data_IF_901363507721
#
_entry.id   IF_901363507721
#
_cell.length_a   1.000
_cell.length_b   1.000
_cell.length_c   1.000
_cell.angle_alpha   90.00
_cell.angle_beta   90.00
_cell.angle_gamma   90.00
#
_symmetry.space_group_name_H-M   'P 1'
#
loop_
_entity.id
_entity.type
_entity.pdbx_description
1 polymer ?
#
# COMPACT_ATOMS: atom_id res chain seq x y z
N UNK A 1 19.00 -16.38 15.67
CA UNK A 1 17.84 -16.12 16.10
C UNK A 1 17.29 -14.41 16.30
N UNK A 2 17.40 -13.56 15.17
CA UNK A 2 17.92 -12.09 16.08
C UNK A 2 16.91 -11.89 17.46
N UNK A 3 16.96 -10.74 17.61
CA UNK A 3 15.86 -10.38 19.05
C UNK A 3 14.50 -10.14 18.17
N UNK A 4 13.44 -10.25 19.52
CA UNK A 4 12.35 -9.54 19.15
C UNK A 4 12.45 -8.06 19.64
N UNK A 5 12.07 -7.08 18.71
CA UNK A 5 11.66 -5.78 18.62
C UNK A 5 10.73 -5.16 18.93
N UNK A 6 10.47 -3.99 19.42
CA UNK A 6 9.26 -2.98 19.53
C UNK A 6 9.81 -2.42 18.10
N UNK A 7 8.69 -2.43 17.41
CA UNK A 7 9.04 -1.67 15.83
C UNK A 7 9.46 -0.09 15.73
N UNK A 8 8.87 0.55 16.79
CA UNK A 8 9.32 1.74 17.26
C UNK A 8 10.98 1.82 17.60
N UNK A 9 11.29 0.70 17.96
CA UNK A 9 12.92 0.68 18.36
C UNK A 9 13.75 0.76 17.21
N UNK A 10 13.35 0.20 16.23
CA UNK A 10 14.12 0.03 14.91
C UNK A 10 13.92 0.83 13.84
N UNK A 11 12.48 1.65 14.01
CA UNK A 11 11.93 2.99 13.57
C UNK A 11 12.88 4.16 13.21
N UNK A 12 12.88 4.62 12.03
CA UNK A 12 14.12 5.69 12.09
C UNK A 12 12.94 7.57 12.09
N UNK A 13 11.53 6.96 11.89
CA UNK A 13 10.71 8.27 12.37
C UNK A 13 9.39 8.08 12.47
N UNK A 14 8.65 8.37 13.43
CA UNK A 14 7.37 8.27 14.33
C UNK A 14 6.22 9.22 13.98
N UNK A 15 5.62 9.03 13.32
CA UNK A 15 4.30 10.51 13.42
C UNK A 15 2.70 9.91 13.84
N UNK A 16 2.52 10.82 13.82
CA UNK A 16 0.53 10.33 14.72
C UNK A 16 -0.22 11.07 14.02
N UNK A 17 -1.55 11.19 13.47
CA UNK A 17 -2.29 11.34 13.38
C UNK A 17 -3.45 11.45 14.10
N UNK A 18 -4.45 12.16 14.02
CA UNK A 18 -6.12 11.92 15.52
C UNK A 18 -6.58 10.55 15.46
N UNK A 19 -6.61 9.94 13.97
CA UNK A 19 -7.74 8.63 14.19
C UNK A 19 -7.25 7.93 12.87
N UNK A 20 -7.25 6.44 12.71
CA UNK A 20 -7.05 5.61 12.50
C UNK A 20 -6.46 6.05 10.85
N UNK A 21 -4.77 5.79 10.35
CA UNK A 21 -4.34 5.86 9.44
C UNK A 21 -5.03 5.12 8.46
N UNK A 22 -5.37 5.86 6.58
CA UNK A 22 -6.06 5.24 6.13
C UNK A 22 -5.19 4.97 4.55
N UNK A 23 -3.89 5.52 4.79
CA UNK A 23 -3.38 5.58 3.26
C UNK A 23 -2.20 6.41 3.94
N UNK A 24 -0.88 6.05 3.39
CA UNK A 24 0.41 6.19 3.91
C UNK A 24 1.40 6.58 2.16
N UNK A 25 1.89 7.09 2.06
CA UNK A 25 3.02 7.45 1.26
C UNK A 25 4.54 7.83 0.95
N UNK A 26 5.23 7.84 1.12
CA UNK A 26 6.44 8.49 0.41
C UNK A 26 7.24 8.84 -0.46
N UNK A 27 8.18 9.58 -0.33
CA UNK A 27 8.91 9.74 -1.59
C UNK A 27 10.79 9.90 -0.97
N UNK A 28 11.54 10.18 -1.90
CA UNK A 28 13.09 10.39 -1.00
C UNK A 28 12.53 11.58 -0.07
N UNK A 29 12.17 12.89 0.28
CA UNK A 29 12.34 13.46 1.06
C UNK A 29 11.11 13.46 2.26
N UNK A 30 10.19 13.02 1.81
CA UNK A 30 9.10 13.31 2.45
C UNK A 30 8.03 11.95 2.90
N UNK A 31 6.76 11.98 3.63
CA UNK A 31 6.24 11.12 4.00
C UNK A 31 4.92 11.97 4.13
N UNK A 32 3.58 11.32 3.69
CA UNK A 32 2.80 12.11 3.48
C UNK A 32 1.63 10.74 3.94
N UNK A 33 0.39 11.59 5.25
CA UNK A 33 -0.54 10.12 5.53
C UNK A 33 -1.75 11.18 5.84
N UNK A 34 -3.09 10.11 5.30
CA UNK A 34 -3.60 10.39 5.53
C UNK A 34 -4.62 9.60 6.66
N UNK A 35 -5.93 10.10 7.19
CA UNK A 35 -6.57 9.18 8.48
C UNK A 35 -8.02 9.27 7.62
N UNK A 36 -8.92 8.33 8.61
CA UNK A 36 -9.94 8.46 8.54
C UNK A 36 -10.89 9.43 8.97
N UNK A 37 -10.88 10.30 9.68
CA UNK A 37 -11.17 11.97 10.01
C UNK A 37 -10.88 12.58 8.94
N UNK A 38 -10.38 12.26 7.72
CA UNK A 38 -10.14 13.54 6.75
C UNK A 38 -8.69 14.65 6.70
N UNK A 39 -7.86 14.35 8.22
CA UNK A 39 -6.62 14.51 8.23
C UNK A 39 -5.90 14.30 7.02
N UNK A 40 -4.33 15.32 6.89
CA UNK A 40 -3.79 14.67 5.85
C UNK A 40 -2.77 15.64 6.15
N UNK A 41 -1.07 14.99 6.01
CA UNK A 41 -0.06 16.16 6.88
C UNK A 41 1.13 15.60 5.81
N UNK A 42 2.03 16.17 5.58
CA UNK A 42 3.14 15.82 5.03
C UNK A 42 4.14 16.38 6.02
N UNK A 43 5.30 15.12 6.02
CA UNK A 43 6.49 15.74 6.77
C UNK A 43 7.68 15.27 6.32
N UNK A 44 8.51 15.86 6.37
CA UNK A 44 9.93 16.07 5.98
C UNK A 44 10.77 14.95 6.35
N UNK A 45 11.44 14.17 5.71
CA UNK A 45 12.23 13.31 6.07
C UNK A 45 13.11 13.13 6.92
N UNK A 46 14.20 14.31 7.12
CA UNK A 46 15.78 15.01 6.70
C UNK A 46 15.48 15.55 8.27
N UNK A 47 14.82 16.00 8.74
CA UNK A 47 14.59 16.86 10.32
C UNK A 47 13.42 16.75 11.02
N UNK A 48 12.48 15.70 10.38
CA UNK A 48 10.82 14.94 11.05
C UNK A 48 9.99 16.12 11.23
N UNK A 49 10.21 17.20 10.51
CA UNK A 49 8.92 18.35 10.70
C UNK A 49 8.08 18.54 10.19
N UNK A 50 7.01 18.47 10.39
CA UNK A 50 5.82 19.04 9.54
C UNK A 50 5.90 20.03 8.59
N UNK A 51 5.06 19.56 7.70
CA UNK A 51 5.68 20.52 6.00
C UNK A 51 4.50 21.47 6.13
N UNK A 52 3.27 20.81 6.25
CA UNK A 52 1.61 21.32 6.25
C UNK A 52 0.84 20.13 6.68
N UNK A 53 -0.09 20.86 7.21
CA UNK A 53 -1.45 19.74 7.03
C UNK A 53 -2.80 20.44 6.79
N UNK A 54 -3.68 19.49 6.10
CA UNK A 54 -5.23 19.90 5.76
C UNK A 54 -5.72 18.83 5.92
N UNK A 55 -7.30 19.58 5.94
CA UNK A 55 -8.39 18.43 6.48
C UNK A 55 -9.77 18.24 5.16
N UNK A 56 -9.51 17.62 4.55
CA UNK A 56 -10.11 16.75 2.93
C UNK A 56 -11.21 15.92 4.16
N UNK A 57 -12.89 16.75 4.44
CA UNK A 57 -13.23 15.98 5.04
C UNK A 57 -14.30 15.13 3.61
N UNK A 58 -14.63 13.84 3.84
CA UNK A 58 -14.50 13.05 4.90
C UNK A 58 -13.16 12.13 5.09
N UNK A 59 -13.31 10.90 5.28
CA UNK A 59 -12.17 10.03 5.25
C UNK A 59 -11.09 10.16 3.43
N UNK A 60 -10.05 10.10 4.47
CA UNK A 60 -9.03 9.88 3.43
C UNK A 60 -9.01 8.43 2.76
N UNK A 61 -8.79 8.01 1.82
CA UNK A 61 -9.33 6.84 1.03
C UNK A 61 -7.72 6.03 0.71
N UNK A 62 -6.73 6.86 -0.51
CA UNK A 62 -5.85 6.89 -0.97
C UNK A 62 -5.08 7.92 -1.13
N UNK A 63 -3.42 8.04 -1.34
CA UNK A 63 -2.89 8.90 -1.76
C UNK A 63 -1.64 8.37 -2.18
N UNK A 64 -1.29 9.11 -3.24
CA UNK A 64 -0.33 8.82 -4.03
C UNK A 64 0.56 10.30 -4.40
N UNK A 65 1.84 10.24 -4.54
CA UNK A 65 3.25 10.97 -5.56
C UNK A 65 3.45 11.09 -6.37
N UNK A 66 3.32 12.09 -7.17
CA UNK A 66 3.33 11.94 -8.68
C UNK A 66 3.92 13.56 -9.36
N UNK A 67 4.79 13.51 -10.19
CA UNK A 67 5.46 14.80 -11.10
C UNK A 67 5.42 15.96 -9.79
N UNK A 68 5.73 15.91 -8.71
CA UNK A 68 6.02 16.97 -7.80
C UNK A 68 4.15 17.64 -7.19
N UNK A 69 2.80 16.41 -7.45
CA UNK A 69 1.81 16.45 -6.78
C UNK A 69 1.55 15.79 -6.01
N UNK A 70 0.78 15.56 -5.30
CA UNK A 70 -0.20 14.56 -4.50
C UNK A 70 -1.36 14.97 -4.69
N UNK A 71 -1.92 13.54 -5.76
CA UNK A 71 -3.11 12.88 -5.79
C UNK A 71 -3.78 12.36 -4.48
N UNK A 72 -5.21 12.50 -3.83
CA UNK A 72 -5.66 12.24 -2.60
C UNK A 72 -7.17 11.65 -3.22
N UNK A 73 -7.37 10.99 -3.17
CA UNK A 73 -9.02 10.22 -2.85
C UNK A 73 -9.33 10.45 -1.19
N UNK A 74 -10.62 11.32 -1.12
CA UNK A 74 -11.38 11.60 0.14
C UNK A 74 -12.75 11.52 0.01
N UNK A 75 -13.40 11.33 0.67
CA UNK A 75 -15.10 10.58 0.14
C UNK A 75 -15.27 10.64 -1.25
N UNK A 76 -16.52 11.53 -1.77
CA UNK A 76 -16.56 11.39 -3.17
C UNK A 76 -15.56 12.19 -4.23
N UNK A 77 -14.60 12.90 -3.42
CA UNK A 77 -13.77 13.79 -4.79
C UNK A 77 -12.12 12.77 -4.76
N UNK A 78 -11.70 13.00 -6.03
CA UNK A 78 -10.39 13.29 -6.32
C UNK A 78 -9.76 15.01 -5.93
N UNK A 79 -8.65 14.43 -4.98
CA UNK A 79 -7.92 16.52 -5.43
C UNK A 79 -6.72 16.02 -5.85
N UNK A 80 -6.06 17.40 -6.30
CA UNK A 80 -4.71 17.20 -6.70
C UNK A 80 -3.99 18.79 -6.00
N UNK A 81 -3.10 18.55 -5.08
CA UNK A 81 -2.35 19.04 -4.21
C UNK A 81 -0.85 19.22 -4.61
N UNK A 82 -0.52 20.79 -4.56
CA UNK A 82 1.09 20.83 -4.87
C UNK A 82 1.91 20.12 -3.54
N UNK A 83 2.99 19.03 -3.73
CA UNK A 83 3.79 18.49 -3.21
C UNK A 83 4.62 19.64 -1.99
N UNK A 84 4.32 21.07 -1.92
CA UNK A 84 5.18 21.81 -1.49
C UNK A 84 4.76 22.54 -0.52
N UNK A 85 3.06 23.01 -0.89
CA UNK A 85 2.45 23.50 0.15
C UNK A 85 0.94 22.80 0.72
N UNK A 86 0.60 21.79 0.07
CA UNK A 86 0.06 21.08 0.29
C UNK A 86 -1.82 22.20 -0.08
N UNK A 87 -1.92 22.84 -1.58
CA UNK A 87 -2.62 23.82 -2.19
C UNK A 87 -3.25 23.42 -3.03
N UNK A 88 -4.41 23.07 -2.59
CA UNK A 88 -5.28 22.28 -3.81
C UNK A 88 -5.55 23.07 -5.22
N UNK A 89 -4.60 22.34 -6.39
CA UNK A 89 -4.74 22.81 -7.74
C UNK A 89 -6.13 22.48 -8.33
N UNK A 90 -6.59 21.32 -8.48
CA UNK A 90 -7.97 20.53 -8.96
C UNK A 90 -8.95 20.03 -7.86
N UNK A 91 -9.93 19.72 -8.23
CA UNK A 91 -10.46 19.11 -7.41
C UNK A 91 -11.82 18.35 -8.47
N UNK A 92 -12.05 16.86 -8.32
CA UNK A 92 -13.35 16.04 -9.51
C UNK A 92 -14.15 15.77 -8.24
N UNK A 93 -15.25 16.03 -7.97
CA UNK A 93 -16.35 15.01 -7.47
C UNK A 93 -16.89 13.92 -8.21
N UNK A 94 -17.13 13.01 -7.97
CA UNK A 94 -17.86 11.55 -8.65
C UNK A 94 -19.09 11.29 -7.77
N UNK A 95 -19.98 10.26 -8.49
CA UNK A 95 -21.15 9.87 -7.87
C UNK A 95 -21.25 9.40 -6.47
N UNK A 96 -19.84 8.49 -6.32
CA UNK A 96 -19.95 7.09 -4.96
C UNK A 96 -18.47 7.80 -4.87
N UNK A 97 -18.69 7.25 -3.57
CA UNK A 97 -17.01 7.59 -2.88
C UNK A 97 -15.50 6.91 -3.57
N UNK A 98 -14.79 7.92 -3.43
CA UNK A 98 -13.78 7.62 -4.35
C UNK A 98 -12.68 6.72 -3.52
N UNK A 99 -12.29 5.73 -4.62
CA UNK A 99 -11.68 4.23 -3.16
C UNK A 99 -10.35 4.17 -3.81
N UNK A 100 -10.21 3.84 -4.74
CA UNK A 100 -8.87 3.90 -5.35
C UNK A 100 -7.66 4.68 -6.12
N UNK A 101 -6.51 4.68 -6.67
CA UNK A 101 -6.12 5.62 -7.25
C UNK A 101 -5.07 5.01 -7.54
N UNK A 102 -4.32 5.29 -8.82
CA UNK A 102 -3.23 4.78 -9.82
C UNK A 102 -2.56 5.65 -11.06
N UNK A 103 -2.25 6.30 -10.38
CA UNK A 103 -1.51 7.85 -11.07
C UNK A 103 0.27 7.13 -12.03
N UNK A 104 -0.09 8.06 -13.16
CA UNK A 104 1.14 8.17 -13.82
C UNK A 104 1.52 9.51 -14.35
N UNK A 105 2.39 9.50 -14.52
CA UNK A 105 3.06 11.20 -15.34
C UNK A 105 1.88 11.62 -15.79
N UNK A 106 1.31 11.27 -16.70
CA UNK A 106 0.31 11.47 -17.39
C UNK A 106 -1.19 11.79 -17.13
N UNK A 107 -1.72 10.79 -16.72
CA UNK A 107 -3.34 10.51 -15.78
C UNK A 107 -3.15 10.09 -14.71
N UNK A 108 -4.65 9.92 -14.02
CA UNK A 108 -4.31 9.66 -13.17
C UNK A 108 -6.22 8.70 -13.33
N UNK A 109 -5.88 7.26 -12.68
CA UNK A 109 -7.08 6.24 -12.71
C UNK A 109 -7.76 6.29 -11.43
N UNK A 110 -8.85 6.53 -11.09
CA UNK A 110 -9.77 6.46 -9.95
C UNK A 110 -10.53 5.74 -9.95
N UNK A 111 -11.31 5.09 -9.03
CA UNK A 111 -12.13 4.48 -9.02
C UNK A 111 -13.38 4.98 -8.09
N UNK A 112 -14.53 4.96 -8.19
CA UNK A 112 -15.50 5.01 -7.48
C UNK A 112 -17.03 4.75 -7.05
N UNK A 113 -17.34 4.11 -5.68
CA UNK A 113 -18.63 2.91 -5.67
C UNK A 113 -19.46 4.21 -5.17
N UNK A 114 -20.95 3.46 -5.33
CA UNK A 114 -21.83 3.25 -4.03
C UNK A 114 -22.18 2.38 -3.17
N UNK A 115 -22.52 2.47 -2.07
CA UNK A 115 -23.26 1.74 -1.05
C UNK A 115 -24.56 1.84 -0.87
N UNK A 116 -25.36 1.20 -1.47
CA UNK A 116 -26.41 0.83 -1.25
C UNK A 116 -26.60 0.40 -0.04
N UNK A 117 -27.59 0.78 1.03
CA UNK A 117 -27.72 0.05 2.10
C UNK A 117 -29.26 -0.69 2.71
N UNK A 118 -30.02 -0.11 1.55
CA UNK A 118 -30.93 -1.02 1.43
C UNK A 118 -31.04 -2.42 1.08
N UNK A 119 -29.78 -2.78 0.13
CA UNK A 119 -29.45 -3.92 -0.47
C UNK A 119 -28.64 -4.67 0.39
N UNK A 120 -27.58 -3.76 0.66
CA UNK A 120 -26.37 -4.45 1.02
C UNK A 120 -25.31 -4.53 0.18
N UNK A 121 -25.50 -3.83 -0.95
CA UNK A 121 -24.38 -4.06 -1.76
C UNK A 121 -23.73 -2.80 -2.59
N UNK A 122 -22.64 -2.76 -3.34
CA UNK A 122 -22.48 -1.66 -4.06
C UNK A 122 -22.81 -1.32 -5.24
N UNK A 123 -23.18 -0.05 -5.81
CA UNK A 123 -23.83 -0.07 -6.81
C UNK A 123 -22.96 1.34 -7.76
N UNK A 124 -23.40 1.17 -8.97
CA UNK A 124 -22.95 3.01 -9.88
C UNK A 124 -21.49 2.45 -9.73
N UNK A 125 -20.66 1.16 -9.86
CA UNK A 125 -19.51 1.18 -9.71
C UNK A 125 -18.76 1.69 -10.93
N UNK A 126 -17.76 2.48 -10.67
CA UNK A 126 -16.90 3.21 -11.85
C UNK A 126 -15.57 3.09 -12.32
N UNK A 127 -14.60 3.48 -13.13
CA UNK A 127 -13.45 3.53 -13.39
C UNK A 127 -13.54 4.89 -14.04
N UNK A 128 -12.25 5.50 -13.46
CA UNK A 128 -12.38 7.09 -14.25
C UNK A 128 -10.65 7.46 -14.76
N UNK A 129 -10.00 7.80 -15.73
CA UNK A 129 -9.33 8.31 -16.69
C UNK A 129 -9.23 9.88 -16.46
N UNK A 130 -8.48 10.36 -15.90
CA UNK A 130 -8.54 12.09 -15.86
C UNK A 130 -6.97 12.01 -16.21
N UNK A 131 -6.76 13.62 -17.06
CA UNK A 131 -5.55 14.16 -16.80
C UNK A 131 -4.98 14.70 -15.64
N UNK A 132 -3.52 14.49 -15.40
CA UNK A 132 -2.83 14.73 -14.16
C UNK A 132 -2.94 15.93 -13.79
N UNK A 133 -2.85 16.93 -14.50
CA UNK A 133 -2.45 18.47 -14.77
C UNK A 133 -3.86 18.98 -14.15
N UNK A 134 -4.83 18.72 -15.01
CA UNK A 134 -6.06 19.67 -14.92
C UNK A 134 -7.32 19.04 -14.70
N UNK A 135 -7.24 17.79 -14.35
CA UNK A 135 -8.48 16.80 -13.73
C UNK A 135 -9.53 16.83 -14.94
N UNK A 136 -9.36 17.08 -16.22
CA UNK A 136 -9.99 17.26 -17.05
C UNK A 136 -10.50 15.41 -17.15
N UNK A 137 -11.46 15.30 -17.26
CA UNK A 137 -11.79 13.74 -17.87
C UNK A 137 -12.03 13.11 -18.96
N UNK A 138 -11.12 12.23 -18.99
CA UNK A 138 -10.58 11.78 -20.09
C UNK A 138 -11.51 10.55 -20.73
N UNK A 139 -11.92 9.47 -19.58
CA UNK A 139 -13.13 8.48 -19.82
C UNK A 139 -13.42 7.79 -18.66
N UNK A 140 -14.46 7.58 -18.40
CA UNK A 140 -15.24 6.84 -17.86
C UNK A 140 -16.10 5.54 -17.57
N UNK A 141 -15.96 4.75 -16.75
CA UNK A 141 -16.70 3.34 -17.54
C UNK A 141 -17.18 2.98 -16.19
N UNK A 142 -18.56 2.34 -16.90
CA UNK A 142 -19.24 1.35 -15.84
C UNK A 142 -18.15 0.14 -15.04
N UNK A 143 -18.41 0.14 -14.02
CA UNK A 143 -17.25 -1.63 -13.78
C UNK A 143 -18.96 -2.44 -13.13
N UNK A 144 -19.06 -3.79 -13.73
CA UNK A 144 -20.17 -4.42 -12.74
C UNK A 144 -19.78 -4.87 -11.63
N UNK A 145 -18.71 -4.73 -10.92
CA UNK A 145 -18.84 -5.12 -9.61
C UNK A 145 -17.53 -3.87 -8.75
N UNK A 146 -17.51 -3.64 -7.60
CA UNK A 146 -17.03 -2.58 -6.74
C UNK A 146 -14.95 -3.20 -7.55
N UNK A 147 -14.38 -2.50 -7.73
CA UNK A 147 -12.71 -2.66 -7.80
C UNK A 147 -12.42 -2.87 -6.29
N UNK A 148 -11.28 -3.79 -5.72
CA UNK A 148 -10.75 -3.60 -5.05
C UNK A 148 -9.22 -3.82 -5.30
N UNK A 149 -8.87 -3.99 -6.26
CA UNK A 149 -7.51 -3.39 -6.43
C UNK A 149 -7.44 -2.90 -8.10
N UNK A 150 -6.14 -1.77 -7.83
CA UNK A 150 -6.08 -0.73 -9.51
C UNK A 150 -4.25 -0.88 -9.73
N UNK A 151 -4.30 -1.03 -10.59
CA UNK A 151 -2.59 -0.85 -10.91
C UNK A 151 -2.60 -0.14 -12.56
N UNK A 152 -2.01 0.62 -12.78
CA UNK A 152 -1.59 1.32 -13.78
C UNK A 152 -0.15 0.52 -14.77
N UNK A 153 -0.61 0.47 -15.80
CA UNK A 153 0.43 0.15 -16.83
C UNK A 153 0.76 0.72 -17.96
N UNK A 154 1.91 1.92 -18.04
CA UNK A 154 2.22 2.73 -18.79
C UNK A 154 1.46 3.47 -19.38
N UNK A 155 0.06 3.43 -20.21
CA UNK A 155 -1.27 4.07 -20.49
C UNK A 155 -2.48 2.98 -19.91
N UNK A 156 -2.41 1.75 -19.73
CA UNK A 156 -3.45 1.31 -19.67
C UNK A 156 -3.36 1.14 -18.37
N UNK A 157 -4.87 0.35 -17.57
CA UNK A 157 -5.13 -0.07 -16.16
C UNK A 157 -5.65 -1.43 -16.24
N UNK A 158 -5.46 -1.57 -14.96
CA UNK A 158 -5.50 -3.39 -14.53
C UNK A 158 -6.24 -3.09 -13.46
N UNK A 159 -7.26 -3.51 -13.10
CA UNK A 159 -8.44 -3.99 -12.44
C UNK A 159 -8.69 -5.29 -12.29
N UNK A 160 -8.71 -5.89 -9.91
CA UNK A 160 -9.11 -6.68 -9.75
C UNK A 160 -10.97 -6.25 -9.05
N UNK A 161 -11.73 -6.79 -9.33
CA UNK A 161 -13.47 -6.83 -9.21
C UNK A 161 -13.54 -7.86 -7.92
N UNK A 162 -14.38 -7.86 -7.46
CA UNK A 162 -15.65 -8.50 -6.91
C UNK A 162 -16.55 -9.06 -7.02
N UNK A 163 -17.20 -9.01 -5.77
CA UNK A 163 -18.75 -9.69 -6.17
C UNK A 163 -19.62 -8.65 -6.64
N UNK A 164 -20.87 -8.94 -7.46
CA UNK A 164 -21.48 -10.04 -8.14
C UNK A 164 -20.61 -10.73 -9.29
N UNK A 165 -19.60 -9.72 -10.14
CA UNK A 165 -18.67 -9.57 -10.96
C UNK A 165 -17.44 -9.97 -11.15
N UNK A 166 -16.70 -11.24 -10.46
CA UNK A 166 -15.68 -10.94 -10.25
C UNK A 166 -14.94 -10.92 -11.19
N UNK A 167 -13.05 -10.90 -10.73
CA UNK A 167 -12.16 -11.10 -12.19
C UNK A 167 -11.31 -10.34 -12.31
N UNK A 168 -10.48 -10.36 -13.32
CA UNK A 168 -9.43 -9.40 -13.29
C UNK A 168 -9.91 -8.71 -14.91
N UNK A 169 -9.45 -7.61 -15.01
CA UNK A 169 -10.12 -6.78 -16.02
C UNK A 169 -8.93 -5.65 -16.56
N UNK A 170 -8.69 -5.35 -17.97
CA UNK A 170 -7.98 -4.40 -18.72
C UNK A 170 -8.61 -3.32 -19.18
N UNK A 171 -8.42 -2.37 -19.47
CA UNK A 171 -8.78 -0.94 -19.92
C UNK A 171 -7.42 -0.36 -20.47
N UNK A 172 -7.72 -0.07 -21.81
CA UNK A 172 -6.72 0.55 -22.88
C UNK A 172 -7.50 1.86 -22.67
N UNK A 173 -6.05 3.10 -22.65
CA UNK A 173 -6.28 4.22 -22.41
C UNK A 173 -7.18 4.94 -23.76
N UNK A 174 -8.25 5.68 -23.38
CA UNK A 174 -9.27 6.45 -24.18
C UNK A 174 -9.69 5.68 -25.10
N UNK A 175 -10.06 4.43 -25.00
CA UNK A 175 -10.68 3.16 -25.79
C UNK A 175 -12.17 3.21 -25.50
N UNK A 176 -12.57 3.72 -24.28
CA UNK A 176 -13.66 3.10 -23.74
C UNK A 176 -14.09 1.35 -23.59
N UNK A 177 -13.09 0.55 -23.20
CA UNK A 177 -13.42 -0.80 -23.28
C UNK A 177 -12.84 -0.99 -22.02
N UNK A 178 -13.84 -2.07 -21.46
CA UNK A 178 -13.32 -2.82 -20.36
C UNK A 178 -13.29 -4.28 -20.94
N UNK A 179 -12.10 -5.18 -20.66
CA UNK A 179 -11.71 -6.38 -21.52
C UNK A 179 -11.26 -7.18 -20.25
N UNK A 180 -12.43 -8.53 -19.99
CA UNK A 180 -11.79 -9.48 -19.07
C UNK A 180 -10.78 -9.82 -19.28
N UNK A 181 -9.58 -10.52 -18.56
CA UNK A 181 -8.81 -10.98 -18.79
C UNK A 181 -9.18 -12.96 -18.22
N UNK A 182 -9.77 -13.85 -19.37
CA UNK A 182 -10.65 -14.74 -18.84
C UNK A 182 -9.49 -15.80 -18.96
N UNK A 183 -8.11 -15.55 -19.13
CA UNK A 183 -7.18 -16.17 -18.55
C UNK A 183 -6.88 -16.55 -17.01
N UNK A 184 -7.14 -15.23 -15.97
CA UNK A 184 -6.84 -15.52 -15.00
C UNK A 184 -8.12 -15.95 -14.49
N UNK A 185 -8.08 -16.50 -13.17
CA UNK A 185 -9.10 -17.07 -12.41
C UNK A 185 -9.94 -15.91 -11.81
N UNK A 186 -11.89 -16.71 -12.20
CA UNK A 186 -12.94 -15.26 -12.23
C UNK A 186 -13.24 -15.83 -10.48
N UNK A 187 -12.28 -15.02 -9.53
CA UNK A 187 -13.09 -15.03 -8.31
C UNK A 187 -12.83 -13.65 -8.04
N UNK A 188 -13.61 -12.98 -6.73
CA UNK A 188 -13.54 -11.93 -5.95
C UNK A 188 -12.10 -11.74 -5.77
N UNK A 189 -11.19 -10.65 -5.92
CA UNK A 189 -10.27 -9.99 -5.80
C UNK A 189 -10.40 -9.25 -4.36
N UNK A 190 -9.29 -9.21 -3.56
CA UNK A 190 -9.46 -8.41 -2.31
C UNK A 190 -7.93 -7.97 -2.66
N UNK A 191 -6.92 -7.83 -2.81
CA UNK A 191 -5.49 -7.26 -2.97
C UNK A 191 -4.92 -7.33 -4.03
N UNK A 192 -4.23 -6.55 -5.02
CA UNK A 192 -3.21 -6.75 -5.67
C UNK A 192 -1.73 -5.70 -5.62
N UNK A 193 -0.46 -6.41 -5.72
CA UNK A 193 0.64 -5.93 -5.19
C UNK A 193 1.19 -5.95 -6.94
N UNK A 194 2.23 -4.70 -6.97
CA UNK A 194 2.80 -4.23 -8.53
C UNK A 194 4.37 -4.49 -7.85
N UNK A 195 5.13 -5.16 -8.91
CA UNK A 195 6.87 -5.79 -8.70
C UNK A 195 6.86 -4.18 -9.36
N UNK A 196 8.58 -4.04 -9.10
CA UNK A 196 9.11 -2.83 -9.83
C UNK A 196 9.63 -3.22 -11.51
N UNK A 197 9.67 -4.31 -11.63
CA UNK A 197 9.13 -5.05 -13.13
C UNK A 197 8.04 -4.81 -14.03
N UNK A 198 7.23 -4.46 -13.03
CA UNK A 198 6.13 -4.28 -13.87
C UNK A 198 4.76 -5.56 -13.87
N UNK A 199 5.39 -6.64 -13.14
CA UNK A 199 4.51 -7.45 -12.77
C UNK A 199 3.19 -7.72 -11.31
N UNK A 200 2.04 -8.14 -11.62
CA UNK A 200 1.33 -7.49 -10.83
C UNK A 200 0.74 -9.19 -9.79
N UNK A 201 0.66 -9.14 -8.79
CA UNK A 201 0.13 -10.15 -7.73
C UNK A 201 -1.00 -9.63 -7.44
N UNK A 202 -1.93 -11.08 -7.24
CA UNK A 202 -3.39 -10.91 -6.88
C UNK A 202 -3.80 -11.90 -5.90
N UNK A 203 -4.53 -11.49 -4.84
CA UNK A 203 -5.13 -12.56 -3.96
C UNK A 203 -6.59 -11.92 -4.10
N UNK A 204 -7.16 -13.52 -4.53
CA UNK A 204 -8.86 -13.42 -4.35
C UNK A 204 -9.13 -13.75 -2.93
N UNK A 205 -10.57 -13.44 -2.61
CA UNK A 205 -11.06 -14.08 -1.17
C UNK A 205 -11.29 -15.38 -0.92
N UNK A 206 -10.83 -16.63 -1.58
CA UNK A 206 -10.93 -17.82 -1.78
C UNK A 206 -9.64 -18.23 -1.53
N UNK A 207 -8.54 -17.39 -1.17
CA UNK A 207 -7.06 -17.89 -1.02
C UNK A 207 -7.14 -18.67 -2.34
N UNK A 208 -6.95 -17.74 -3.23
CA UNK A 208 -6.46 -18.21 -4.59
C UNK A 208 -5.23 -17.05 -4.66
N UNK A 209 -4.13 -17.16 -5.03
CA UNK A 209 -3.16 -16.64 -5.44
C UNK A 209 -2.76 -16.18 -6.94
N UNK A 210 -2.26 -15.55 -7.67
CA UNK A 210 -1.76 -15.85 -9.14
C UNK A 210 -1.24 -14.26 -9.40
N UNK A 211 -0.20 -14.71 -10.39
CA UNK A 211 0.41 -13.48 -10.81
C UNK A 211 0.14 -12.96 -12.07
N UNK A 212 0.59 -11.94 -12.77
CA UNK A 212 0.16 -11.70 -14.38
C UNK A 212 1.37 -11.12 -14.58
N UNK A 213 2.43 -10.98 -15.53
CA UNK A 213 3.61 -10.73 -16.13
C UNK A 213 3.44 -9.34 -16.66
N UNK A 214 4.60 -8.22 -16.77
CA UNK A 214 4.47 -7.44 -16.92
C UNK A 214 3.86 -7.41 -19.16
N UNK A 215 4.19 -8.34 -19.22
CA UNK A 215 3.33 -8.60 -20.81
C UNK A 215 1.97 -9.00 -20.48
N UNK A 216 1.47 -8.91 -19.62
CA UNK A 216 -0.26 -9.64 -19.31
C UNK A 216 -0.52 -11.14 -19.84
N UNK A 217 0.50 -12.12 -19.31
CA UNK A 217 0.54 -13.68 -19.17
C UNK A 217 0.16 -13.82 -17.50
N UNK A 218 -1.05 -15.00 -17.66
CA UNK A 218 -0.84 -15.66 -16.25
C UNK A 218 0.29 -16.49 -15.80
N UNK A 219 0.94 -16.46 -14.72
CA UNK A 219 2.00 -17.49 -14.04
C UNK A 219 1.57 -17.38 -12.62
N UNK A 220 2.22 -18.28 -11.82
CA UNK A 220 2.15 -18.61 -10.53
C UNK A 220 1.03 -18.57 -9.80
N UNK A 221 0.82 -19.86 -9.96
CA UNK A 221 -0.69 -20.06 -9.07
C UNK A 221 -0.77 -20.89 -7.93
N UNK A 222 -1.10 -20.38 -7.14
CA UNK A 222 -1.39 -21.05 -5.67
C UNK A 222 -2.27 -20.98 -4.80
N UNK A 223 -3.20 -21.77 -4.48
CA UNK A 223 -4.25 -22.16 -3.57
C UNK A 223 -4.28 -22.08 -2.13
N UNK A 224 -5.04 -21.96 -1.67
CA UNK A 224 -4.94 -21.81 -0.29
C UNK A 224 -3.94 -20.35 0.86
N UNK A 225 -3.75 -19.59 -0.73
CA UNK A 225 -3.00 -18.54 -0.11
C UNK A 225 -3.65 -17.65 0.94
N UNK A 226 -2.72 -16.62 1.82
CA UNK A 226 -2.76 -16.16 3.09
C UNK A 226 -1.93 -14.81 3.19
N UNK A 227 -1.18 -14.33 1.81
CA UNK A 227 -0.72 -13.44 1.71
C UNK A 227 0.04 -13.73 0.21
N UNK A 228 0.70 -12.21 -0.82
CA UNK A 228 1.12 -12.08 -1.93
C UNK A 228 2.18 -11.36 -1.94
N UNK A 229 2.83 -10.99 -2.96
CA UNK A 229 3.63 -9.59 -2.84
C UNK A 229 5.36 -10.07 -3.78
N UNK A 230 6.15 -9.13 -3.30
CA UNK A 230 7.42 -9.60 -3.96
C UNK A 230 8.41 -9.37 -2.79
N UNK A 231 9.53 -9.93 -3.40
CA UNK A 231 11.05 -9.73 -2.39
C UNK A 231 11.58 -8.67 -2.98
N UNK A 232 12.23 -7.54 -2.62
CA UNK A 232 13.01 -6.78 -2.52
C UNK A 232 14.00 -7.00 -3.70
N UNK A 233 14.37 -8.11 -3.65
CA UNK A 233 14.88 -8.89 -5.22
C UNK A 233 14.00 -9.35 -6.49
N UNK A 234 13.03 -8.83 -6.35
CA UNK A 234 11.84 -8.83 -7.38
C UNK A 234 11.20 -10.03 -7.37
N UNK A 235 11.54 -11.18 -6.59
CA UNK A 235 11.12 -12.37 -6.90
C UNK A 235 9.25 -12.20 -5.98
N UNK A 236 9.08 -13.05 -7.02
CA UNK A 236 7.47 -13.46 -6.38
C UNK A 236 7.12 -14.31 -5.02
N UNK A 237 6.41 -13.64 -4.39
CA UNK A 237 6.30 -13.89 -3.20
C UNK A 237 4.70 -14.47 -2.24
N UNK A 238 4.34 -15.53 -1.95
CA UNK A 238 3.28 -16.35 -1.34
C UNK A 238 3.33 -17.03 -0.38
N UNK A 239 2.63 -17.08 0.74
CA UNK A 239 2.58 -17.84 1.78
C UNK A 239 1.33 -18.70 1.69
N UNK A 240 1.07 -19.84 1.53
CA UNK A 240 0.19 -20.78 1.80
C UNK A 240 -0.06 -21.83 2.61
N UNK A 241 -1.33 -22.29 3.47
CA UNK A 241 -1.22 -23.14 4.76
C UNK A 241 -1.01 -24.54 4.24
N UNK A 242 -1.38 -24.92 2.20
CA UNK A 242 -1.77 -26.54 2.19
C UNK A 242 0.12 -26.90 1.68
N UNK A 243 1.06 -26.02 1.74
CA UNK A 243 2.16 -26.46 1.41
C UNK A 243 3.58 -26.23 2.97
N UNK A 244 3.94 -26.51 3.05
CA UNK A 244 5.69 -26.37 3.58
C UNK A 244 5.71 -24.88 3.25
N UNK A 245 6.08 -23.54 2.98
CA UNK A 245 6.21 -22.87 2.26
C UNK A 245 6.31 -22.58 0.86
N UNK A 246 5.18 -22.02 0.02
CA UNK A 246 4.76 -21.65 -1.03
C UNK A 246 5.70 -20.62 -1.98
N UNK A 247 7.37 -21.02 -1.73
CA UNK A 247 8.31 -20.73 -2.42
C UNK A 247 8.69 -21.34 -3.56
N UNK A 248 8.25 -20.94 -4.55
CA UNK A 248 9.17 -21.12 -5.74
C UNK A 248 9.27 -19.54 -6.29
N UNK A 249 10.94 -19.60 -6.22
CA UNK A 249 11.84 -19.51 -6.49
C UNK A 249 13.35 -19.72 -5.44
N UNK A 250 13.86 -21.06 -5.08
CA UNK A 250 15.24 -21.27 -4.35
C UNK A 250 15.38 -20.15 -3.27
N UNK A 251 14.91 -20.47 -2.00
CA UNK A 251 15.88 -21.21 -1.02
C UNK A 251 15.07 -21.61 0.55
N UNK A 252 15.67 -22.65 0.81
CA UNK A 252 14.41 -22.96 2.20
C UNK A 252 14.02 -22.41 3.58
N UNK A 253 14.51 -20.85 3.74
CA UNK A 253 14.67 -20.69 4.83
C UNK A 253 13.85 -19.06 5.16
N UNK A 254 13.06 -19.17 5.73
CA UNK A 254 12.94 -18.29 6.82
C UNK A 254 11.26 -16.98 6.24
N UNK A 255 10.41 -17.57 6.39
CA UNK A 255 9.41 -16.73 6.26
C UNK A 255 8.60 -17.80 7.00
N UNK A 256 8.63 -17.82 8.27
CA UNK A 256 7.81 -18.33 9.70
C UNK A 256 6.73 -17.84 10.40
N UNK A 257 6.20 -16.67 9.63
CA UNK A 257 5.11 -15.84 10.34
C UNK A 257 3.81 -16.26 9.68
N UNK A 258 2.73 -17.75 10.84
CA UNK A 258 1.92 -18.77 10.79
C UNK A 258 0.95 -18.24 10.05
N UNK A 259 0.49 -16.25 10.26
CA UNK A 259 -0.60 -15.45 10.09
C UNK A 259 -0.42 -14.36 9.51
N UNK A 260 0.82 -14.49 8.44
CA UNK A 260 1.11 -13.48 7.24
C UNK A 260 -0.34 -12.88 6.50
N UNK A 261 -0.26 -11.37 6.30
CA UNK A 261 -1.12 -11.22 5.44
C UNK A 261 -1.11 -10.13 4.34
N UNK A 262 -0.26 -9.39 5.35
CA UNK A 262 0.88 -8.11 3.65
C UNK A 262 1.75 -8.75 3.37
N UNK A 263 2.12 -7.73 2.15
CA UNK A 263 3.66 -8.06 2.08
C UNK A 263 4.09 -6.86 1.49
N UNK A 264 4.96 -5.94 1.98
CA UNK A 264 5.55 -4.84 1.91
C UNK A 264 6.74 -4.55 0.90
N UNK A 265 7.57 -4.30 0.18
CA UNK A 265 9.15 -4.37 -0.52
C UNK A 265 9.57 -2.66 -0.68
N UNK A 266 10.23 -2.74 -0.35
CA UNK A 266 11.46 -1.57 -1.06
C UNK A 266 12.60 -2.37 -1.82
N UNK A 267 13.50 -1.42 -2.07
CA UNK A 267 14.50 -2.38 -3.29
C UNK A 267 15.57 -2.70 -2.14
N UNK A 268 15.76 -2.99 -0.42
CA UNK A 268 16.48 -3.27 -0.16
C UNK A 268 16.00 -3.83 1.21
N UNK A 269 14.93 -3.87 1.57
CA UNK A 269 13.95 -4.47 2.50
C UNK A 269 12.54 -5.56 2.25
N UNK A 270 12.16 -6.39 2.45
CA UNK A 270 10.96 -7.03 2.20
C UNK A 270 9.99 -7.08 3.81
N UNK A 271 9.04 -6.70 3.92
CA UNK A 271 8.37 -6.52 5.28
C UNK A 271 7.04 -7.70 5.40
N UNK A 272 7.17 -8.71 6.19
CA UNK A 272 5.77 -9.41 5.74
C UNK A 272 5.35 -9.02 6.98
N UNK A 273 3.99 -9.10 7.35
CA UNK A 273 3.20 -8.63 8.64
C UNK A 273 1.56 -9.51 8.56
N UNK A 274 1.64 -9.71 9.98
CA UNK A 274 0.08 -9.82 10.62
C UNK A 274 -0.96 -9.19 10.55
N UNK A 275 -2.38 -9.33 10.09
CA UNK A 275 -3.54 -8.03 10.13
C UNK A 275 -4.19 -9.00 11.46
N UNK A 276 -3.24 -8.30 12.60
CA UNK A 276 -4.21 -8.71 14.04
C UNK A 276 -3.81 -7.39 14.91
N UNK A 277 -4.16 -7.26 15.70
CA UNK A 277 -3.87 -6.63 17.52
C UNK A 277 -2.96 -7.08 18.59
N UNK A 278 -1.82 -7.48 18.94
CA UNK A 278 -0.79 -6.34 17.69
C UNK A 278 -0.24 -6.72 16.95
N UNK A 279 0.35 -5.58 15.67
CA UNK A 279 0.96 -6.34 14.54
C UNK A 279 2.20 -7.19 15.01
N UNK A 280 2.18 -8.51 14.26
CA UNK A 280 3.60 -9.07 14.33
C UNK A 280 4.17 -8.81 13.03
N UNK A 281 5.31 -9.08 12.37
CA UNK A 281 5.74 -8.65 11.67
C UNK A 281 7.84 -9.27 11.52
N UNK A 282 7.67 -9.56 10.26
CA UNK A 282 9.48 -10.10 9.72
C UNK A 282 10.36 -8.93 8.90
N UNK A 283 11.27 -8.45 8.81
CA UNK A 283 12.05 -7.23 8.16
C UNK A 283 13.03 -8.30 7.60
N UNK A 284 12.93 -8.70 6.50
CA UNK A 284 13.92 -8.95 5.46
C UNK A 284 15.03 -8.14 4.82
N UNK A 285 16.54 -7.99 5.25
CA UNK A 285 17.40 -7.30 4.51
C UNK A 285 18.07 -8.45 4.48
N UNK A 286 19.30 -8.44 3.04
CA UNK A 286 20.12 -9.06 2.29
C UNK A 286 20.42 -10.20 3.33
N UNK A 287 21.39 -9.73 4.27
CA UNK A 287 21.97 -10.99 5.22
C UNK A 287 20.73 -11.03 7.07
N UNK A 288 20.28 -10.11 7.16
CA UNK A 288 19.61 -9.73 8.54
C UNK A 288 18.22 -10.04 8.45
N UNK A 289 17.19 -10.69 9.42
CA UNK A 289 16.26 -11.32 9.56
C UNK A 289 15.53 -10.43 10.60
N UNK A 290 14.40 -9.75 10.86
CA UNK A 290 14.60 -8.68 12.20
C UNK A 290 12.55 -9.21 12.54
N UNK A 291 12.88 -9.92 13.94
CA UNK A 291 11.23 -10.30 13.84
C UNK A 291 10.84 -8.86 14.73
N UNK A 292 9.84 -8.22 14.59
CA UNK A 292 9.35 -7.19 15.63
C UNK A 292 7.68 -7.50 15.94
N UNK A 293 7.40 -6.55 16.68
CA UNK A 293 5.84 -6.39 17.35
C UNK A 293 5.34 -5.10 17.01
N UNK A 294 4.26 -4.55 17.03
CA UNK A 294 3.42 -2.87 16.87
C UNK A 294 2.69 -2.99 17.56
N UNK A 295 1.95 -2.00 18.48
CA UNK A 295 0.73 -2.24 18.26
C UNK A 295 -0.34 -1.76 17.48
N UNK A 296 -1.36 -1.86 17.59
CA UNK A 296 -2.39 -1.72 16.51
C UNK A 296 -2.29 -2.68 15.69
N UNK A 297 -3.49 -2.19 14.61
CA UNK A 297 -3.48 -3.22 13.51
C UNK A 297 -2.66 -2.25 12.03
N UNK A 298 -2.18 -3.13 11.16
CA UNK A 298 -1.58 -2.26 9.98
C UNK A 298 -2.76 -1.93 9.22
N UNK A 299 -2.90 -0.52 8.75
CA UNK A 299 -4.30 -0.12 7.55
C UNK A 299 -3.71 0.19 6.54
N UNK A 300 -2.15 0.67 6.42
CA UNK A 300 -1.78 1.29 4.88
C UNK A 300 -0.24 0.90 5.29
N UNK A 301 0.76 0.53 3.68
CA UNK A 301 1.83 0.49 3.91
C UNK A 301 2.70 1.18 2.32
N UNK A 302 3.74 1.80 2.45
CA UNK A 302 4.10 1.44 1.17
C UNK A 302 5.74 1.44 1.12
N UNK A 303 6.61 0.85 -0.28
CA UNK A 303 7.93 0.72 0.07
C UNK A 303 8.50 1.35 -1.19
N UNK A 304 9.45 1.83 -1.27
CA UNK A 304 9.80 2.77 -2.49
C UNK A 304 11.31 3.26 -1.89
N UNK A 305 12.39 2.77 -2.79
CA UNK A 305 14.00 3.56 -2.42
C UNK A 305 14.44 2.50 -1.00
N UNK A 306 14.93 2.71 -0.71
CA UNK A 306 15.46 2.60 0.73
C UNK A 306 14.93 2.04 2.16
N UNK A 307 13.48 2.34 1.90
CA UNK A 307 12.28 2.56 2.87
C UNK A 307 11.12 1.69 2.66
N UNK A 308 10.46 1.58 3.78
CA UNK A 308 9.04 1.72 4.20
C UNK A 308 8.24 2.34 4.95
N UNK A 309 7.31 2.77 4.67
CA UNK A 309 5.89 3.31 5.42
C UNK A 309 5.04 2.52 5.56
N UNK A 310 4.81 2.58 7.25
CA UNK A 310 3.47 1.55 7.51
C UNK A 310 2.39 2.84 8.38
N UNK A 311 1.18 2.62 8.19
CA UNK A 311 0.45 3.52 9.01
C UNK A 311 -0.86 2.21 9.56
N UNK A 312 -1.07 2.63 11.14
CA UNK A 312 -1.80 1.91 11.92
C UNK A 312 -3.09 2.42 12.66
N UNK A 313 -3.72 1.58 13.20
CA UNK A 313 -4.94 1.70 13.29
C UNK A 313 -5.26 2.78 14.58
N UNK A 314 -3.57 2.92 15.37
CA UNK A 314 -3.88 3.77 16.58
C UNK A 314 -3.56 5.04 15.84
N UNK A 315 -3.38 5.36 14.72
CA UNK A 315 -3.26 6.71 13.85
C UNK A 315 -1.61 6.76 13.99
N UNK A 316 -0.90 6.02 14.55
CA UNK A 316 0.90 6.33 14.44
C UNK A 316 1.15 5.78 12.77
N UNK A 317 2.24 6.56 12.68
CA UNK A 317 3.01 6.60 11.21
C UNK A 317 4.20 5.87 11.27
N UNK A 318 4.61 4.77 10.61
CA UNK A 318 6.71 4.58 10.80
C UNK A 318 7.20 4.63 9.60
N UNK A 319 8.08 5.27 9.48
CA UNK A 319 9.05 5.02 8.76
C UNK A 319 10.17 4.58 8.82
N UNK A 320 10.32 3.38 8.30
CA UNK A 320 11.65 2.22 8.11
C UNK A 320 12.90 2.72 7.57
N UNK A 321 13.75 3.09 7.53
CA UNK A 321 15.16 2.95 6.22
C UNK A 321 16.38 2.10 6.50
N UNK A 322 16.52 1.47 5.81
CA UNK A 322 16.97 0.12 5.62
C UNK A 322 18.95 0.23 6.74
N UNK A 323 19.29 1.17 6.51
CA UNK A 323 20.46 1.32 7.35
C UNK A 323 20.49 1.49 8.85
N UNK A 324 19.19 2.49 9.08
CA UNK A 324 18.77 2.74 10.36
C UNK A 324 18.51 1.28 11.26
N UNK A 325 17.56 0.50 10.43
CA UNK A 325 16.60 -0.79 10.88
C UNK A 325 18.31 -1.81 11.05
N UNK A 326 19.34 -1.74 9.94
CA UNK A 326 20.46 -2.59 10.02
C UNK A 326 21.18 -2.48 10.91
N UNK A 327 21.29 -0.89 11.39
CA UNK A 327 22.39 -0.62 12.74
C UNK A 327 21.28 -0.69 13.87
N UNK A 328 20.26 -0.71 14.05
CA UNK A 328 19.69 -0.64 15.66
C UNK A 328 19.51 -2.04 15.53
N UNK A 329 19.04 -3.00 14.79
CA UNK A 329 18.77 -4.11 15.17
C UNK A 329 20.29 -5.17 15.52
N UNK A 330 21.24 -4.62 14.87
CA UNK A 330 23.00 -4.91 15.14
C UNK A 330 23.00 -4.54 17.01
N UNK A 331 22.53 -3.51 17.12
CA UNK A 331 23.13 -2.71 18.43
C UNK A 331 22.16 -3.15 19.48
N UNK A 332 20.90 -3.78 19.47
CA UNK A 332 20.54 -3.83 20.19
C UNK A 332 20.48 -5.77 21.13
N UNK A 333 21.14 -6.33 19.76
CA UNK A 333 21.85 -7.35 20.27
C UNK A 333 23.26 -7.68 21.28
N UNK A 334 23.87 -6.22 21.54
CA UNK A 334 25.18 -6.12 22.12
C UNK A 334 24.77 -5.21 23.29
N UNK A 335 23.65 -5.13 23.61
CA UNK A 335 23.29 -3.99 24.57
C UNK A 335 22.21 -4.02 25.16
N UNK A 336 22.27 -4.71 26.47
CA UNK A 336 20.93 -4.94 26.98
C UNK A 336 20.25 -4.24 28.05
N UNK A 337 20.42 -2.49 27.25
CA UNK A 337 20.13 -1.67 28.54
C UNK A 337 19.14 -1.02 28.04
N UNK A 338 18.08 -0.50 28.51
CA UNK A 338 16.66 -0.01 28.51
C UNK A 338 16.79 1.76 28.44
N UNK A 339 17.68 1.90 27.74
CA UNK A 339 17.65 3.58 26.70
C UNK A 339 15.87 3.95 26.28
N UNK A 340 14.80 3.09 26.42
CA UNK A 340 13.51 3.32 25.39
C UNK A 340 12.92 4.52 25.37
N UNK A 341 12.63 5.22 26.35
CA UNK A 341 11.92 6.32 26.57
C UNK A 341 13.16 7.71 26.00
N UNK A 342 13.77 7.55 26.53
CA UNK A 342 14.33 8.93 25.59
C UNK A 342 14.66 8.99 24.37
N UNK A 343 14.75 7.28 23.53
CA UNK A 343 15.27 7.28 22.38
C UNK A 343 13.67 7.30 21.34
N UNK A 344 12.74 7.31 22.20
CA UNK A 344 11.12 7.37 21.42
C UNK A 344 10.84 9.01 21.65
N UNK A 345 11.41 9.81 22.36
CA UNK A 345 11.35 11.05 22.35
C UNK A 345 12.26 11.57 21.48
N UNK A 346 13.23 10.84 21.39
CA UNK A 346 14.21 11.37 20.12
C UNK A 346 13.45 11.10 18.13
N UNK A 347 13.08 10.03 18.48
CA UNK A 347 12.22 9.70 17.08
C UNK A 347 10.53 10.49 16.88
N UNK A 348 10.43 11.33 17.95
CA UNK A 348 9.35 12.04 17.72
C UNK A 348 10.47 13.37 17.40
N UNK A 349 11.79 13.76 17.56
CA UNK A 349 12.47 14.48 17.43
C UNK A 349 13.27 15.85 16.64
N UNK A 350 13.76 14.04 15.68
CA UNK A 350 14.94 14.05 14.85
C UNK A 350 16.08 14.90 15.01
N UNK A 351 16.42 15.44 16.21
CA UNK A 351 17.81 15.83 16.35
C UNK A 351 18.93 15.01 15.98
N UNK A 352 19.77 15.36 15.17
CA UNK A 352 21.17 15.54 14.98
C UNK A 352 22.00 14.40 15.59
#
# INVERSE_FOLDING_TARGET
>A
MEGHHQLNEIASFVRLLPTPITSVTHNENEVIAGDKGGNISKWCISNGRISWSRQLDPSVSDIHIVNNLVMVASGKYLYCLTLEEGSILWSVSFDGACDLLSPNEKTVWATSSVYEIEIGHYVNCKVQELDSQNGAMIQSLDLPSKAWSIESTEADCILGLGRPDPGVYFIRSGTGKLEPKTEAPDLPIIESVRSSTGSISFLTASGTAFEIDSRGHLQNIVDEATCVGYRHDGTWLCQSSKRKNGLNVSDDSQIRLAEARFVVCSETMTVTMTKSEPTKGIIQLNNLDVTWSHRGEVTSYNGQGDRISIGYSTGEIILLESRVVESRARAADVNGEDKSEIRARLRMLRFE
#
